data_IF_544548970894
#
_entry.id   IF_544548970894
#
_cell.length_a   1.000
_cell.length_b   1.000
_cell.length_c   1.000
_cell.angle_alpha   90.00
_cell.angle_beta   90.00
_cell.angle_gamma   90.00
#
_symmetry.space_group_name_H-M   'P 1'
#
loop_
_entity.id
_entity.type
_entity.pdbx_description
1 polymer ?
#
# COMPACT_ATOMS: atom_id res chain seq x y z
N UNK A 1 -18.38 -12.58 -14.24
CA UNK A 1 -18.04 -10.87 -14.23
C UNK A 1 -17.10 -10.49 -13.24
N UNK A 2 -15.98 -10.63 -13.77
CA UNK A 2 -15.09 -10.58 -12.63
C UNK A 2 -14.39 -8.85 -11.73
N UNK A 3 -14.71 -9.33 -11.02
CA UNK A 3 -14.49 -7.60 -9.68
C UNK A 3 -13.30 -7.37 -9.85
N UNK A 4 -12.42 -6.96 -10.66
CA UNK A 4 -10.56 -6.85 -9.90
C UNK A 4 -10.95 -5.97 -9.07
N UNK A 5 -10.89 -6.31 -7.53
CA UNK A 5 -10.57 -5.65 -6.18
C UNK A 5 -8.99 -5.22 -6.10
N UNK A 6 -8.76 -4.01 -6.89
CA UNK A 6 -7.20 -3.33 -6.40
C UNK A 6 -7.06 -3.40 -5.62
N UNK A 7 -6.19 -4.63 -4.85
CA UNK A 7 -5.66 -4.30 -3.62
C UNK A 7 -4.80 -3.29 -3.48
N UNK A 8 -5.63 -2.27 -2.92
CA UNK A 8 -4.59 -0.83 -2.78
C UNK A 8 -3.64 -1.04 -1.58
N UNK A 9 -2.40 -1.50 -1.53
CA UNK A 9 -1.44 -2.03 -0.61
C UNK A 9 -0.94 -0.32 -0.44
N UNK A 10 -1.83 -0.04 0.83
CA UNK A 10 -1.42 1.84 1.81
C UNK A 10 0.09 1.18 1.62
N UNK A 11 0.92 2.18 0.85
CA UNK A 11 2.41 2.52 1.95
C UNK A 11 1.93 2.93 2.63
N UNK A 12 2.25 2.24 3.95
CA UNK A 12 2.42 3.13 5.54
C UNK A 12 3.95 3.78 5.64
N UNK A 13 3.41 5.20 5.94
CA UNK A 13 4.79 5.87 6.10
C UNK A 13 5.62 5.29 7.16
N UNK A 14 6.70 5.08 7.07
CA UNK A 14 7.79 4.65 7.72
C UNK A 14 8.04 5.67 8.97
N UNK A 15 7.49 5.27 10.28
CA UNK A 15 7.52 5.82 11.33
C UNK A 15 8.99 5.74 12.03
N UNK A 16 9.80 6.51 12.49
CA UNK A 16 10.60 6.30 13.06
C UNK A 16 12.08 6.49 12.88
N UNK A 17 13.21 7.54 13.73
CA UNK A 17 14.20 7.76 13.20
C UNK A 17 15.24 6.68 13.40
N UNK A 18 15.52 5.73 14.54
CA UNK A 18 15.75 4.40 15.19
C UNK A 18 16.27 3.25 14.63
N UNK A 19 15.13 3.05 13.51
CA UNK A 19 15.30 1.45 13.67
C UNK A 19 14.88 0.97 11.65
N UNK A 20 15.74 2.14 11.13
CA UNK A 20 16.29 2.29 10.08
C UNK A 20 17.46 1.09 9.33
N UNK A 21 17.82 1.08 10.04
CA UNK A 21 18.84 -0.81 9.51
C UNK A 21 18.32 -2.04 10.50
N UNK A 22 16.98 -1.99 10.47
CA UNK A 22 16.17 -3.05 11.13
C UNK A 22 15.73 -3.37 9.91
N UNK A 23 15.76 -5.07 9.41
CA UNK A 23 14.67 -5.48 8.54
C UNK A 23 13.13 -5.35 9.43
N UNK A 24 12.25 -5.34 8.93
CA UNK A 24 11.36 -5.02 9.12
C UNK A 24 9.93 -6.46 8.26
N UNK A 25 8.88 -7.05 9.07
CA UNK A 25 7.82 -7.95 8.73
C UNK A 25 6.97 -7.07 9.00
N UNK A 26 5.48 -7.44 8.26
CA UNK A 26 4.01 -6.89 8.50
C UNK A 26 3.15 -7.93 8.06
N UNK A 27 2.24 -8.13 8.73
CA UNK A 27 0.65 -9.27 8.64
C UNK A 27 -0.48 -8.51 8.07
N UNK A 28 -1.42 -8.17 6.97
CA UNK A 28 -2.53 -8.18 7.04
C UNK A 28 -3.26 -8.74 6.78
N UNK A 29 -4.85 -8.69 7.56
CA UNK A 29 -5.59 -9.44 7.81
C UNK A 29 -6.97 -8.44 7.46
N UNK A 30 -8.16 -8.81 6.46
CA UNK A 30 -8.59 -7.81 6.02
C UNK A 30 -9.97 -8.79 6.34
N UNK A 31 -11.41 -8.05 6.80
CA UNK A 31 -12.77 -8.90 6.83
C UNK A 31 -13.06 -9.50 5.70
N UNK A 32 -12.99 -9.22 4.22
CA UNK A 32 -13.45 -10.25 3.33
C UNK A 32 -12.38 -11.36 3.05
N UNK A 33 -11.54 -11.71 4.19
CA UNK A 33 -10.99 -12.89 4.38
C UNK A 33 -9.37 -13.07 3.60
N UNK A 34 -9.18 -11.90 2.48
CA UNK A 34 -7.99 -11.93 1.97
C UNK A 34 -6.78 -11.24 3.08
N UNK A 35 -5.42 -11.95 2.76
CA UNK A 35 -4.23 -11.83 4.06
C UNK A 35 -3.14 -11.06 2.79
N UNK A 36 -2.18 -10.64 3.76
CA UNK A 36 -1.36 -10.19 2.99
C UNK A 36 0.13 -10.28 3.72
N UNK A 37 1.55 -10.42 3.27
CA UNK A 37 2.66 -10.32 4.27
C UNK A 37 3.91 -9.80 3.51
N UNK A 38 4.41 -8.91 3.92
CA UNK A 38 5.63 -8.25 3.66
C UNK A 38 6.45 -8.23 4.51
N UNK A 39 7.94 -8.22 3.61
CA UNK A 39 9.13 -8.06 3.97
C UNK A 39 9.88 -6.89 3.76
N UNK A 40 11.15 -6.23 4.27
CA UNK A 40 11.75 -4.91 4.04
C UNK A 40 12.73 -5.38 4.44
N UNK A 41 14.02 -5.35 3.63
CA UNK A 41 15.59 -5.64 4.42
C UNK A 41 16.53 -4.22 3.95
N UNK A 42 16.27 -3.81 4.89
CA UNK A 42 18.09 -2.68 4.46
C UNK A 42 19.07 -3.37 3.44
N UNK A 43 19.82 -2.97 2.65
CA UNK A 43 20.79 -3.20 1.64
C UNK A 43 22.08 -2.33 1.78
N UNK A 44 21.41 -1.49 1.45
CA UNK A 44 22.89 -0.41 1.53
C UNK A 44 21.99 0.97 1.69
N UNK A 45 23.14 1.84 2.49
CA UNK A 45 22.91 3.39 3.18
C UNK A 45 23.07 3.99 3.84
N UNK A 46 23.31 4.97 4.08
CA UNK A 46 24.10 6.52 4.89
C UNK A 46 22.96 6.42 6.30
N UNK A 47 23.41 7.44 7.25
CA UNK A 47 22.52 8.52 8.46
C UNK A 47 20.99 8.93 7.71
N UNK A 48 21.15 9.79 6.11
CA UNK A 48 19.79 10.07 5.58
C UNK A 48 18.76 8.88 4.88
N UNK A 49 20.03 8.15 3.71
CA UNK A 49 19.21 7.39 2.75
C UNK A 49 19.67 5.99 3.15
N UNK A 50 18.64 5.23 2.81
CA UNK A 50 18.85 3.65 3.12
C UNK A 50 17.83 2.98 1.83
N UNK A 51 18.69 2.25 0.93
CA UNK A 51 17.89 1.38 -0.10
C UNK A 51 17.81 -0.25 0.85
N UNK A 52 16.67 -0.71 0.15
CA UNK A 52 15.88 -1.86 0.85
C UNK A 52 15.16 -2.61 -0.08
N UNK A 53 15.36 -3.63 0.08
CA UNK A 53 14.58 -4.72 -0.67
C UNK A 53 13.39 -5.09 -0.06
N UNK A 54 12.61 -5.28 -1.14
CA UNK A 54 11.00 -5.77 -0.73
C UNK A 54 10.36 -6.90 -1.37
N UNK A 55 9.83 -7.76 -0.41
CA UNK A 55 9.16 -9.00 -0.43
C UNK A 55 7.90 -8.64 0.01
N UNK A 56 6.59 -9.17 -1.00
CA UNK A 56 5.30 -9.39 -0.51
C UNK A 56 4.90 -10.30 -1.06
N UNK A 57 4.06 -10.81 -0.22
CA UNK A 57 2.74 -11.89 -0.44
C UNK A 57 1.46 -11.77 -0.70
N UNK A 58 0.20 -11.77 -1.28
CA UNK A 58 -0.93 -11.92 -1.32
C UNK A 58 -1.73 -12.67 -1.38
N UNK A 59 -2.70 -13.49 -0.59
CA UNK A 59 -3.40 -14.30 -0.38
C UNK A 59 -5.21 -13.84 0.21
N UNK A 60 -5.49 -14.60 -1.15
CA UNK A 60 -7.21 -14.57 -1.15
C UNK A 60 -8.05 -15.27 0.03
N UNK A 61 -9.17 -15.00 -0.41
CA UNK A 61 -9.96 -15.54 0.84
C UNK A 61 -10.15 -16.86 1.28
N UNK A 62 -9.65 -17.69 -0.09
CA UNK A 62 -9.57 -19.07 -0.19
C UNK A 62 -7.83 -19.61 0.09
N UNK A 63 -7.36 -18.31 1.02
CA UNK A 63 -5.77 -18.28 1.45
C UNK A 63 -5.00 -19.18 0.40
N UNK A 64 -4.95 -19.02 -1.01
CA UNK A 64 -4.40 -19.20 -2.44
C UNK A 64 -3.78 -18.05 -2.35
N UNK A 65 -2.40 -18.43 -2.67
CA UNK A 65 -1.38 -17.00 -3.51
C UNK A 65 -2.30 -16.21 -4.54
N UNK A 66 -2.70 -14.97 -4.15
CA UNK A 66 -2.96 -13.73 -5.16
C UNK A 66 -2.32 -13.08 -5.84
N UNK A 67 -1.48 -13.01 -4.99
CA UNK A 67 0.18 -12.20 -5.63
C UNK A 67 1.00 -12.33 -5.26
N UNK A 68 2.54 -12.35 -5.85
CA UNK A 68 3.90 -11.93 -5.00
C UNK A 68 4.47 -10.73 -5.88
N UNK A 69 4.93 -9.85 -4.87
CA UNK A 69 5.80 -9.20 -5.28
C UNK A 69 7.14 -9.11 -4.85
N UNK A 70 7.93 -8.19 -6.09
CA UNK A 70 9.44 -8.12 -5.44
C UNK A 70 9.70 -6.75 -6.02
N UNK A 71 10.51 -5.80 -5.07
CA UNK A 71 10.88 -4.68 -5.26
C UNK A 71 12.36 -3.86 -4.71
N UNK A 72 12.30 -2.57 -5.03
CA UNK A 72 13.25 -1.90 -4.22
C UNK A 72 12.23 -0.66 -3.67
N UNK A 73 13.19 -0.12 -1.99
CA UNK A 73 12.71 1.06 -1.92
C UNK A 73 13.60 1.62 -1.79
N UNK A 74 14.15 3.02 -1.94
CA UNK A 74 14.56 4.19 -0.99
C UNK A 74 13.58 5.39 0.02
N UNK A 75 14.17 5.35 0.88
CA UNK A 75 13.85 6.17 2.41
C UNK A 75 14.85 6.99 3.07
N UNK A 76 14.21 8.19 2.86
CA UNK A 76 15.21 9.26 3.19
C UNK A 76 14.59 9.76 4.87
N UNK A 77 15.78 10.04 6.10
CA UNK A 77 15.61 10.61 6.76
C UNK A 77 14.16 11.38 7.12
N UNK A 78 14.00 12.13 6.61
CA UNK A 78 12.97 13.28 6.31
C UNK A 78 11.62 12.77 6.13
N UNK A 79 11.38 10.94 5.72
CA UNK A 79 9.73 10.72 5.73
C UNK A 79 9.71 10.60 4.26
N UNK A 80 10.74 10.94 3.33
CA UNK A 80 10.04 10.98 1.74
C UNK A 80 10.91 9.65 1.32
N UNK A 81 10.38 8.80 0.15
CA UNK A 81 10.67 7.66 -0.05
C UNK A 81 10.01 7.40 -1.83
N UNK A 82 10.98 6.41 -2.28
CA UNK A 82 10.43 5.88 -3.52
C UNK A 82 10.57 4.77 -3.60
N UNK A 83 9.84 3.86 -4.10
CA UNK A 83 9.52 2.35 -4.60
C UNK A 83 9.37 2.34 -5.45
N UNK A 84 9.91 0.70 -6.39
CA UNK A 84 9.85 0.43 -7.06
C UNK A 84 9.67 -1.37 -7.51
N UNK A 85 8.36 -1.52 -7.64
CA UNK A 85 8.04 -3.30 -7.52
C UNK A 85 7.27 -4.03 -8.65
N UNK A 86 7.64 -5.23 -9.38
CA UNK A 86 7.31 -6.07 -9.47
C UNK A 86 6.32 -6.90 -9.06
N UNK A 87 4.97 -7.14 -9.51
CA UNK A 87 3.86 -8.12 -8.63
C UNK A 87 3.73 -9.25 -10.13
N UNK A 88 3.77 -10.24 -9.53
CA UNK A 88 2.75 -11.25 -10.26
C UNK A 88 1.76 -11.72 -10.10
N UNK A 89 0.60 -11.22 -10.91
CA UNK A 89 -0.66 -12.28 -10.14
C UNK A 89 -1.01 -13.12 -11.19
N UNK A 90 -1.28 -14.42 -10.74
CA UNK A 90 -1.17 -15.30 -10.48
C UNK A 90 -2.48 -15.88 -11.75
N UNK A 91 -2.66 -16.18 -13.23
CA UNK A 91 -3.63 -16.18 -13.58
C UNK A 91 -3.93 -15.02 -14.47
N UNK A 92 -3.57 -13.74 -13.92
CA UNK A 92 -4.10 -12.44 -15.01
C UNK A 92 -2.85 -11.81 -15.21
N UNK A 93 -1.06 -12.01 -15.25
CA UNK A 93 0.05 -11.39 -15.53
C UNK A 93 0.79 -10.94 -14.32
N UNK A 94 1.61 -9.11 -15.04
CA UNK A 94 2.63 -8.67 -14.03
C UNK A 94 1.74 -7.26 -13.99
N UNK A 95 2.42 -7.04 -12.87
CA UNK A 95 2.19 -5.37 -12.81
C UNK A 95 3.73 -4.63 -12.29
N UNK A 96 3.75 -3.58 -13.11
CA UNK A 96 5.33 -2.96 -12.52
C UNK A 96 4.80 -1.57 -11.70
N UNK A 97 4.79 -0.87 -10.87
CA UNK A 97 4.74 0.10 -10.49
C UNK A 97 6.04 0.87 -9.95
N UNK A 98 5.75 2.18 -10.11
CA UNK A 98 6.44 3.40 -9.04
C UNK A 98 5.75 4.18 -8.09
N UNK A 99 6.14 4.36 -7.20
CA UNK A 99 5.27 4.91 -5.61
C UNK A 99 6.42 5.99 -4.72
N UNK A 100 5.87 7.60 -5.43
CA UNK A 100 6.59 8.18 -4.31
C UNK A 100 5.58 8.60 -2.98
N UNK A 101 6.55 8.72 -2.09
CA UNK A 101 5.81 9.14 -0.51
C UNK A 101 6.62 10.49 0.03
N UNK A 102 6.08 11.81 0.11
CA UNK A 102 6.69 12.90 0.67
C UNK A 102 5.99 13.58 1.80
N UNK A 103 7.01 13.13 2.74
CA UNK A 103 6.25 14.03 4.34
C UNK A 103 6.52 15.81 3.85
N UNK A 104 5.10 16.18 3.95
CA UNK A 104 4.58 17.35 4.22
C UNK A 104 5.07 18.21 5.35
N UNK A 105 4.78 17.55 6.49
CA UNK A 105 4.44 18.40 7.85
C UNK A 105 4.86 17.34 8.83
N UNK A 106 5.80 17.79 9.78
CA UNK A 106 5.84 16.34 10.79
C UNK A 106 6.41 17.36 12.32
N UNK A 107 5.49 17.59 12.95
CA UNK A 107 5.80 18.46 14.22
C UNK A 107 5.92 17.32 15.47
N UNK A 108 6.16 16.16 15.76
CA UNK A 108 5.98 15.05 16.39
C UNK A 108 4.93 14.93 16.59
N UNK A 109 3.81 15.63 16.98
CA UNK A 109 2.39 15.62 17.00
C UNK A 109 1.32 14.75 15.71
N UNK A 110 1.52 15.88 14.79
CA UNK A 110 0.99 15.52 13.68
C UNK A 110 2.10 15.32 12.64
N UNK A 111 1.37 14.70 11.90
CA UNK A 111 2.15 14.13 10.50
C UNK A 111 1.21 14.04 9.45
N UNK A 112 1.98 14.79 8.40
CA UNK A 112 1.34 14.75 7.05
C UNK A 112 1.95 14.63 5.99
N UNK A 113 1.04 12.84 5.33
CA UNK A 113 2.19 12.88 3.98
C UNK A 113 1.02 12.92 2.88
N UNK A 114 2.18 12.51 1.43
CA UNK A 114 1.09 13.05 0.66
C UNK A 114 2.27 11.46 -0.29
N UNK A 115 1.13 11.36 -1.16
CA UNK A 115 1.75 9.71 -1.84
C UNK A 115 1.14 9.89 -3.27
N UNK A 116 2.25 9.44 -4.03
CA UNK A 116 1.87 9.71 -5.47
C UNK A 116 2.29 7.75 -6.09
N UNK A 117 1.65 7.21 -7.28
CA UNK A 117 2.06 5.97 -7.91
C UNK A 117 1.51 6.38 -9.34
N UNK A 118 2.45 5.33 -9.75
CA UNK A 118 1.94 5.33 -11.77
C UNK A 118 2.37 3.13 -11.48
N UNK A 119 1.68 2.93 -12.47
CA UNK A 119 1.32 1.73 -12.05
C UNK A 119 1.01 1.19 -13.65
N UNK A 120 2.01 -0.08 -14.54
CA UNK A 120 1.77 -0.33 -15.88
C UNK A 120 1.18 -1.97 -15.77
N UNK A 121 0.20 -2.56 -16.07
CA UNK A 121 -0.50 -3.66 -15.62
C UNK A 121 -0.06 -4.45 -17.29
N UNK A 122 0.78 -5.69 -17.57
CA UNK A 122 0.82 -6.54 -18.35
C UNK A 122 -0.19 -7.91 -18.63
N UNK A 123 -1.41 -7.87 -18.82
CA UNK A 123 -2.71 -8.95 -18.77
C UNK A 123 -1.62 -10.09 -19.77
N UNK A 124 -1.86 -11.45 -19.31
CA UNK A 124 -1.53 -12.71 -19.49
C UNK A 124 -2.50 -12.71 -21.02
N UNK A 125 -3.49 -12.40 -20.56
CA UNK A 125 -5.28 -12.24 -22.07
C UNK A 125 -4.73 -11.57 -23.11
N UNK A 126 -4.86 -12.14 -24.21
CA UNK A 126 -4.14 -11.93 -25.38
C UNK A 126 -5.25 -10.46 -25.99
N UNK A 127 -6.09 -10.26 -25.67
CA UNK A 127 -7.05 -9.88 -26.02
C UNK A 127 -7.40 -8.56 -25.29
N UNK A 128 -6.62 -8.54 -24.04
CA UNK A 128 -6.45 -7.37 -22.89
C UNK A 128 -5.11 -6.28 -23.52
N UNK A 129 -4.99 -5.30 -24.08
CA UNK A 129 -3.84 -4.44 -24.20
C UNK A 129 -3.36 -4.43 -22.53
N UNK A 130 -2.05 -3.18 -22.34
CA UNK A 130 -1.25 -3.32 -21.73
C UNK A 130 -1.91 -1.85 -20.95
N UNK A 131 -2.24 -1.78 -20.12
CA UNK A 131 -2.85 -0.86 -19.22
C UNK A 131 -2.14 -0.09 -18.03
N UNK A 132 -2.31 1.57 -18.19
CA UNK A 132 -1.36 2.30 -17.21
C UNK A 132 -2.70 2.29 -15.88
N UNK A 133 -2.40 2.79 -14.65
CA UNK A 133 -2.85 3.31 -13.73
C UNK A 133 -2.13 4.12 -12.94
N UNK A 134 -2.71 5.61 -12.17
CA UNK A 134 -2.14 6.76 -11.20
C UNK A 134 -2.84 6.74 -10.10
N UNK A 135 -2.15 7.29 -9.49
CA UNK A 135 -3.05 7.51 -8.38
C UNK A 135 -2.22 8.11 -7.16
N UNK A 136 -3.20 8.88 -5.81
CA UNK A 136 -2.27 9.40 -4.86
C UNK A 136 -3.10 9.63 -4.19
N UNK A 137 -2.73 10.01 -2.88
CA UNK A 137 -3.54 10.54 -1.56
C UNK A 137 -2.70 11.60 -0.72
N UNK A 138 -3.72 11.69 0.43
CA UNK A 138 -2.48 12.47 1.20
C UNK A 138 -3.51 11.60 2.88
N UNK A 139 -2.22 11.32 3.85
CA UNK A 139 -2.09 10.87 5.18
C UNK A 139 -2.22 11.54 6.34
N UNK A 140 -3.02 11.72 7.47
CA UNK A 140 -2.74 12.45 7.93
C UNK A 140 -2.80 11.57 9.42
N UNK A 141 -1.45 11.79 10.87
CA UNK A 141 -1.72 11.22 11.64
C UNK A 141 -1.67 11.99 12.85
N UNK A 142 -1.81 11.57 14.06
CA UNK A 142 -1.93 12.52 15.14
C UNK A 142 -1.39 11.91 16.16
N UNK A 143 -0.65 11.79 16.75
CA UNK A 143 0.33 11.20 18.12
C UNK A 143 1.12 9.59 17.61
N UNK A 144 1.20 9.36 16.25
CA UNK A 144 1.16 7.92 15.60
C UNK A 144 0.24 6.87 16.43
N UNK A 145 -1.22 7.26 16.95
CA UNK A 145 -1.99 6.90 17.24
C UNK A 145 -3.56 6.69 16.50
N UNK A 146 -4.01 7.60 15.69
CA UNK A 146 -5.13 7.85 14.99
C UNK A 146 -4.81 8.63 13.61
N UNK A 147 -5.37 8.07 12.53
CA UNK A 147 -5.14 8.65 11.27
C UNK A 147 -5.90 8.50 10.45
N UNK A 148 -6.12 9.27 9.52
CA UNK A 148 -7.09 9.50 8.16
C UNK A 148 -6.42 9.81 6.92
N UNK A 149 -7.08 8.90 6.19
CA UNK A 149 -6.10 9.40 4.88
C UNK A 149 -7.60 9.09 3.45
N UNK A 150 -6.90 9.94 2.71
CA UNK A 150 -8.19 9.62 1.31
C UNK A 150 -6.97 9.46 0.16
N UNK A 151 -7.55 9.06 -0.73
CA UNK A 151 -6.61 8.46 -2.27
C UNK A 151 -7.63 8.68 -3.27
N UNK A 152 -7.16 8.45 -4.34
CA UNK A 152 -7.59 8.33 -5.40
C UNK A 152 -6.76 7.93 -7.01
N UNK A 153 -7.43 6.86 -7.29
CA UNK A 153 -6.78 6.04 -8.66
C UNK A 153 -7.18 5.93 -9.56
N UNK A 154 -6.68 6.10 -11.07
CA UNK A 154 -7.37 6.08 -11.77
C UNK A 154 -6.86 5.03 -13.27
N UNK A 155 -7.76 4.53 -13.69
CA UNK A 155 -7.03 3.82 -15.08
C UNK A 155 -8.12 3.61 -16.23
N UNK A 156 -7.19 4.34 -17.42
CA UNK A 156 -7.72 5.66 -18.28
C UNK A 156 -8.38 4.70 -19.56
N UNK A 157 -7.71 3.02 -19.21
CA UNK A 157 -8.34 2.13 -20.22
C UNK A 157 -9.82 1.99 -20.08
N UNK A 158 -9.94 1.70 -19.27
CA UNK A 158 -11.60 1.65 -18.27
C UNK A 158 -12.43 2.06 -17.93
N UNK A 159 -11.86 3.81 -18.27
CA UNK A 159 -12.39 4.91 -17.56
C UNK A 159 -12.85 4.87 -16.04
N UNK A 160 -12.30 4.30 -15.46
CA UNK A 160 -12.11 3.58 -14.07
C UNK A 160 -11.32 4.82 -13.00
N UNK A 161 -12.30 5.18 -12.72
CA UNK A 161 -11.84 6.03 -11.20
C UNK A 161 -12.07 5.31 -9.81
N UNK A 162 -11.37 5.13 -8.95
CA UNK A 162 -11.10 4.38 -7.65
C UNK A 162 -11.36 5.30 -6.63
N UNK A 163 -12.05 5.68 -5.74
CA UNK A 163 -11.41 6.69 -4.37
C UNK A 163 -11.94 5.77 -3.23
N UNK A 164 -11.11 5.96 -2.55
CA UNK A 164 -10.83 5.71 -1.15
C UNK A 164 -10.01 6.78 -0.05
N UNK A 165 -11.05 6.29 1.41
CA UNK A 165 -10.89 6.70 2.23
C UNK A 165 -10.81 5.80 3.37
N UNK A 166 -9.44 5.89 4.73
CA UNK A 166 -9.07 5.43 5.21
C UNK A 166 -9.32 6.16 6.54
N UNK A 167 -9.49 5.05 7.88
CA UNK A 167 -9.10 5.48 9.49
C UNK A 167 -7.75 4.62 9.86
N UNK A 168 -7.25 5.05 10.52
CA UNK A 168 -5.99 3.82 11.33
C UNK A 168 -6.28 4.45 12.99
N UNK A 169 -6.26 3.08 13.69
CA UNK A 169 -6.00 3.61 14.82
C UNK A 169 -4.88 2.36 15.35
N UNK A 170 -3.91 3.08 15.82
CA UNK A 170 -2.74 2.10 16.72
C UNK A 170 -3.66 1.61 17.94
N UNK A 171 -3.28 0.45 18.03
CA UNK A 171 -3.53 -0.40 19.31
C UNK A 171 -3.09 -0.69 19.98
N UNK A 172 -1.49 -0.80 19.62
CA UNK A 172 -0.84 -2.04 20.23
C UNK A 172 0.64 -0.63 19.93
N UNK A 173 1.61 -0.25 20.40
CA UNK A 173 3.37 -0.21 19.79
C UNK A 173 4.36 -0.08 20.55
N UNK A 174 5.03 -0.66 20.93
CA UNK A 174 6.47 -0.62 21.47
C UNK A 174 7.56 -0.56 20.43
N UNK A 175 8.74 -0.87 21.35
CA UNK A 175 9.87 -0.59 20.21
C UNK A 175 10.32 -1.70 19.02
N UNK A 176 9.29 -3.40 18.70
CA UNK A 176 9.86 -3.74 17.94
C UNK A 176 8.70 -4.38 17.66
N UNK A 177 7.16 -4.27 17.37
CA UNK A 177 6.28 -4.03 17.18
C UNK A 177 4.90 -2.88 17.33
N UNK A 178 4.26 -3.32 15.90
CA UNK A 178 2.89 -2.50 16.39
C UNK A 178 1.78 -3.41 15.46
N UNK A 179 0.56 -3.14 16.32
CA UNK A 179 -0.86 -3.72 15.76
C UNK A 179 -1.78 -2.23 15.50
N UNK A 180 -1.98 -2.52 14.65
CA UNK A 180 -2.96 -1.01 13.93
C UNK A 180 -4.24 -1.74 13.76
N UNK A 181 -5.60 -1.40 13.77
CA UNK A 181 -7.05 -1.31 13.55
C UNK A 181 -6.91 -0.07 11.83
N UNK A 182 -7.50 -0.95 10.91
CA UNK A 182 -7.88 0.47 9.98
C UNK A 182 -8.93 0.03 9.42
N UNK A 183 -9.85 1.18 9.50
CA UNK A 183 -11.26 0.75 8.89
C UNK A 183 -11.40 1.58 7.53
N UNK A 184 -12.20 1.83 6.15
CA UNK A 184 -12.05 2.48 4.86
C UNK A 184 -13.38 2.04 3.97
N UNK A 185 -13.47 3.07 3.20
CA UNK A 185 -14.48 3.57 2.43
C UNK A 185 -13.82 3.34 1.39
N UNK A 186 -14.34 3.01 0.11
CA UNK A 186 -14.03 2.47 -1.32
C UNK A 186 -14.77 2.58 -2.29
N UNK A 187 -14.79 3.39 -3.12
CA UNK A 187 -15.84 3.42 -3.76
C UNK A 187 -15.32 3.79 -5.51
N UNK A 188 -15.94 2.80 -6.78
CA UNK A 188 -15.05 2.44 -7.37
C UNK A 188 -16.37 2.84 -8.68
N UNK A 189 -15.94 4.02 -9.76
CA UNK A 189 -16.75 4.57 -10.95
C UNK A 189 -16.28 4.39 -12.32
N UNK A 190 -16.70 4.08 -13.23
CA UNK A 190 -16.80 3.76 -14.75
C UNK A 190 -18.11 3.51 -15.54
N UNK A 191 -18.14 4.10 -16.49
CA UNK A 191 -19.00 3.87 -17.72
C UNK A 191 -19.86 2.81 -17.66
N UNK A 192 -18.96 1.33 -17.61
CA UNK A 192 -18.99 -0.09 -17.94
C UNK A 192 -19.21 -1.02 -16.77
N UNK A 193 -19.33 -0.16 -15.61
CA UNK A 193 -19.95 -0.33 -14.19
C UNK A 193 -20.86 0.07 -13.59
N UNK A 194 -22.07 -1.26 -13.17
CA UNK A 194 -23.46 0.03 -12.43
C UNK A 194 -23.08 0.83 -11.23
N UNK A 195 -23.55 1.86 -11.24
CA UNK A 195 -22.97 2.97 -10.55
C UNK A 195 -22.50 1.83 -8.89
N UNK A 196 -21.92 2.08 -8.45
CA UNK A 196 -21.13 1.35 -7.16
C UNK A 196 -21.57 2.28 -6.05
N UNK A 197 -22.06 1.68 -4.52
CA UNK A 197 -21.94 2.26 -3.82
C UNK A 197 -21.06 2.29 -3.01
N UNK A 198 -20.57 2.87 -1.79
CA UNK A 198 -19.37 2.75 -1.08
C UNK A 198 -19.39 1.97 -0.48
N UNK A 199 -18.58 0.82 -0.09
CA UNK A 199 -17.97 -0.65 -0.29
C UNK A 199 -17.50 -0.04 0.86
N UNK A 200 -17.78 -0.61 2.69
CA UNK A 200 -16.54 -0.76 3.63
C UNK A 200 -15.83 -1.79 3.65
N UNK A 201 -14.78 -1.45 4.17
CA UNK A 201 -13.48 -2.56 4.62
C UNK A 201 -12.99 -2.30 5.69
N UNK A 202 -12.65 -3.18 6.53
CA UNK A 202 -11.69 -3.26 8.16
C UNK A 202 -10.90 -4.53 7.91
N UNK A 203 -10.02 -4.09 8.47
CA UNK A 203 -8.98 -4.84 8.49
C UNK A 203 -7.60 -4.73 9.82
N UNK A 204 -6.98 -5.50 10.41
CA UNK A 204 -5.84 -5.66 11.42
C UNK A 204 -4.34 -5.78 10.51
N UNK A 205 -3.63 -4.90 10.75
CA UNK A 205 -1.97 -5.05 10.49
C UNK A 205 -1.22 -4.61 11.80
N UNK A 206 -0.61 -5.92 11.38
CA UNK A 206 0.99 -6.31 12.57
C UNK A 206 2.39 -5.90 11.91
N UNK A 207 3.11 -5.50 12.59
CA UNK A 207 4.38 -5.42 12.55
C UNK A 207 5.58 -5.50 13.32
N UNK A 208 6.21 -6.37 12.87
CA UNK A 208 7.47 -6.48 13.49
C UNK A 208 8.65 -6.12 12.66
N UNK A 209 9.60 -5.21 13.59
CA UNK A 209 11.09 -5.26 13.45
C UNK A 209 12.08 -6.15 14.36
N UNK A 210 12.84 -6.86 13.25
CA UNK A 210 13.72 -7.22 13.76
C UNK A 210 15.66 -7.03 14.20
#
# INVERSE_FOLDING_TARGET
MFSIKVLLCAMMPATVARTRRQAQGSAVFNSDGTAGANVKVPLVGNDKNIVSAIGAAGFNDQHKLSSATAGLALDNVNGHGLTLTRTNIPGMGHRDAAAANVNLFNNGAHKVDANAFAARTFPNHPQVPNFNTYGGGVDYMFKDKIGAGVNVAQTPLFQKTDYGATGKLNLFHNRDSSLDFNAGLSKSVSPFIPKSSWEPNFGFSFRKYF
#
